data_IF_482996946079
#
_entry.id   IF_482996946079
#
_cell.length_a   1.000
_cell.length_b   1.000
_cell.length_c   1.000
_cell.angle_alpha   90.00
_cell.angle_beta   90.00
_cell.angle_gamma   90.00
#
_symmetry.space_group_name_H-M   'P 1'
#
loop_
_entity.id
_entity.type
_entity.pdbx_description
1 polymer ?
#
# COMPACT_ATOMS: atom_id res chain seq x y z
N UNK A 1 -2.87 -39.46 -39.95
CA UNK A 1 -1.67 -39.20 -39.04
C UNK A 1 -1.58 -37.38 -39.04
N UNK A 2 -1.91 -37.10 -39.89
CA UNK A 2 -1.64 -35.13 -39.50
C UNK A 2 -2.50 -35.06 -38.74
N UNK A 3 -3.61 -35.19 -38.17
CA UNK A 3 -4.21 -35.31 -37.21
C UNK A 3 -3.82 -35.10 -35.89
N UNK A 4 -2.90 -36.13 -35.82
CA UNK A 4 -2.13 -36.33 -33.87
C UNK A 4 -1.23 -35.04 -34.52
N UNK A 5 -0.56 -34.34 -35.45
CA UNK A 5 0.57 -33.67 -35.29
C UNK A 5 -0.79 -31.84 -34.95
N UNK A 6 -1.91 -32.16 -35.38
CA UNK A 6 -2.80 -30.81 -35.29
C UNK A 6 -3.20 -30.59 -33.80
N UNK A 7 -3.54 -32.19 -33.21
CA UNK A 7 -3.64 -31.96 -31.64
C UNK A 7 -3.18 -31.24 -30.50
N UNK A 8 -1.63 -31.41 -30.76
CA UNK A 8 -0.44 -30.74 -29.64
C UNK A 8 -0.73 -29.30 -30.32
N UNK A 9 -0.33 -28.84 -31.37
CA UNK A 9 -0.45 -27.72 -31.75
C UNK A 9 -1.68 -27.01 -31.29
N UNK A 10 -2.97 -27.36 -31.10
CA UNK A 10 -3.98 -26.74 -30.63
C UNK A 10 -4.20 -26.56 -29.10
N UNK A 11 -3.30 -27.73 -28.33
CA UNK A 11 -3.78 -27.78 -26.65
C UNK A 11 -2.51 -26.42 -26.49
N UNK A 12 -0.97 -26.44 -27.28
CA UNK A 12 -0.48 -25.47 -26.81
C UNK A 12 -0.77 -23.99 -27.41
N UNK A 13 -1.39 -23.42 -28.33
CA UNK A 13 -2.14 -22.53 -28.82
C UNK A 13 -3.20 -21.76 -27.48
N UNK A 14 -4.05 -22.52 -27.30
CA UNK A 14 -5.04 -22.70 -25.88
C UNK A 14 -4.52 -22.25 -24.47
N UNK A 15 -3.25 -23.20 -24.24
CA UNK A 15 -2.62 -22.81 -22.82
C UNK A 15 -2.13 -20.91 -23.13
N UNK A 16 -1.18 -20.83 -24.43
CA UNK A 16 -0.95 -19.31 -24.25
C UNK A 16 -1.73 -18.61 -24.42
N UNK A 17 -2.89 -18.98 -25.13
CA UNK A 17 -4.07 -17.87 -24.88
C UNK A 17 -4.74 -17.55 -23.23
N UNK A 18 -5.02 -19.04 -22.48
CA UNK A 18 -4.99 -18.87 -21.32
C UNK A 18 -4.52 -17.70 -20.73
N UNK A 19 -2.90 -17.79 -20.89
CA UNK A 19 -2.06 -17.20 -20.03
C UNK A 19 -1.82 -15.88 -20.35
N UNK A 20 -2.17 -15.56 -21.80
CA UNK A 20 -2.46 -14.16 -21.81
C UNK A 20 -3.45 -13.37 -21.51
N UNK A 21 -4.57 -13.84 -21.21
CA UNK A 21 -5.79 -13.68 -20.63
C UNK A 21 -5.57 -13.14 -19.22
N UNK A 22 -4.66 -14.08 -18.41
CA UNK A 22 -4.43 -13.88 -17.31
C UNK A 22 -3.36 -12.75 -17.03
N UNK A 23 -2.63 -12.84 -18.07
CA UNK A 23 -1.45 -11.18 -17.58
C UNK A 23 -2.58 -10.12 -18.05
N UNK A 24 -3.42 -9.84 -18.86
CA UNK A 24 -4.28 -9.27 -19.36
C UNK A 24 -5.23 -8.84 -17.78
N UNK A 25 -5.70 -9.57 -17.21
CA UNK A 25 -6.69 -9.34 -15.88
C UNK A 25 -5.55 -8.81 -15.17
N UNK A 26 -4.52 -9.25 -14.66
CA UNK A 26 -3.62 -8.72 -13.89
C UNK A 26 -3.12 -7.34 -14.21
N UNK A 27 -3.33 -6.89 -15.38
CA UNK A 27 -2.45 -5.45 -15.83
C UNK A 27 -3.33 -4.53 -15.26
N UNK A 28 -5.06 -4.77 -15.67
CA UNK A 28 -5.99 -3.97 -15.19
C UNK A 28 -6.33 -3.76 -14.08
N UNK A 29 -6.27 -5.11 -13.04
CA UNK A 29 -6.17 -5.17 -11.48
C UNK A 29 -4.98 -4.20 -11.00
N UNK A 30 -4.02 -3.71 -11.81
CA UNK A 30 -3.20 -3.10 -11.23
C UNK A 30 -3.58 -1.56 -11.62
N UNK A 31 -4.16 -1.29 -12.73
CA UNK A 31 -4.04 0.11 -13.18
C UNK A 31 -5.31 0.42 -12.37
N UNK A 32 -6.63 -0.40 -12.28
CA UNK A 32 -7.53 -0.08 -11.20
C UNK A 32 -7.72 0.26 -9.84
N UNK A 33 -6.14 -0.69 -9.13
CA UNK A 33 -5.51 -0.17 -7.77
C UNK A 33 -4.91 1.25 -8.16
N UNK A 34 -3.97 1.32 -9.36
CA UNK A 34 -3.72 2.94 -9.31
C UNK A 34 -4.23 3.69 -9.21
N UNK A 35 -5.18 3.69 -9.99
CA UNK A 35 -6.53 5.05 -10.24
C UNK A 35 -7.46 5.44 -8.60
N UNK A 36 -7.48 4.11 -8.07
CA UNK A 36 -7.98 4.30 -6.46
C UNK A 36 -7.07 4.87 -5.99
N UNK A 37 -6.38 4.93 -6.05
CA UNK A 37 -4.95 5.24 -5.38
C UNK A 37 -4.07 6.36 -5.48
N UNK A 38 -4.74 7.15 -6.95
CA UNK A 38 -3.86 8.15 -7.85
C UNK A 38 -3.70 9.33 -6.60
N UNK A 39 -4.68 9.81 -6.13
CA UNK A 39 -4.75 10.63 -5.29
C UNK A 39 -4.41 10.80 -3.70
N UNK A 40 -3.27 9.58 -3.53
CA UNK A 40 -3.19 9.13 -2.25
C UNK A 40 -1.91 8.54 -1.51
N UNK A 41 -1.01 9.10 -0.85
CA UNK A 41 0.31 8.42 -0.41
C UNK A 41 -0.05 7.17 0.87
N UNK A 42 0.81 6.22 0.07
CA UNK A 42 1.02 5.29 1.33
C UNK A 42 1.96 6.01 2.61
N UNK A 43 1.73 5.85 3.99
CA UNK A 43 2.57 6.01 4.58
C UNK A 43 2.31 5.37 5.93
N UNK A 44 2.98 5.60 7.50
CA UNK A 44 2.91 4.78 8.53
C UNK A 44 2.31 5.81 9.43
N UNK A 45 1.77 5.46 10.78
CA UNK A 45 1.53 6.69 12.03
C UNK A 45 2.32 5.37 13.02
N UNK A 46 3.43 6.36 13.89
CA UNK A 46 3.65 5.70 15.15
C UNK A 46 3.41 6.46 16.51
N UNK A 47 3.57 6.27 17.25
CA UNK A 47 3.39 6.68 18.36
C UNK A 47 5.01 6.36 19.35
N UNK A 48 5.26 7.48 19.74
CA UNK A 48 6.83 7.57 20.61
C UNK A 48 6.40 7.10 22.31
N UNK A 49 7.25 6.69 22.78
CA UNK A 49 6.96 6.50 24.07
C UNK A 49 6.44 7.59 24.53
N UNK A 50 6.56 8.97 24.49
CA UNK A 50 6.44 10.05 25.01
C UNK A 50 4.84 10.34 24.81
N UNK A 51 4.12 9.46 24.06
CA UNK A 51 2.75 9.60 23.56
C UNK A 51 2.56 10.41 22.11
N UNK A 52 3.76 10.63 22.14
CA UNK A 52 3.65 11.87 20.33
C UNK A 52 3.41 10.86 19.13
N UNK A 53 2.36 11.58 18.08
CA UNK A 53 2.21 10.85 16.96
C UNK A 53 3.07 11.62 16.21
N UNK A 54 3.47 10.58 15.12
CA UNK A 54 4.37 10.83 14.06
C UNK A 54 3.84 10.32 12.62
N UNK A 55 4.14 10.94 11.83
CA UNK A 55 3.87 10.52 10.42
C UNK A 55 4.74 10.03 9.59
N UNK A 56 5.07 8.89 8.88
CA UNK A 56 6.40 8.52 7.85
C UNK A 56 6.32 8.41 7.02
N UNK A 57 6.41 8.20 5.53
CA UNK A 57 6.41 8.13 4.74
C UNK A 57 6.95 6.65 4.24
N UNK A 58 7.83 6.14 4.81
CA UNK A 58 8.66 5.11 4.67
C UNK A 58 8.06 4.02 6.18
N UNK A 59 7.95 2.89 5.85
CA UNK A 59 8.01 2.05 7.23
C UNK A 59 8.99 2.63 8.29
N UNK A 60 8.51 3.63 9.69
CA UNK A 60 10.38 3.51 10.55
C UNK A 60 10.61 2.29 11.27
N UNK A 61 11.56 2.43 11.58
CA UNK A 61 12.39 1.48 12.89
C UNK A 61 12.26 1.87 14.44
N UNK A 62 11.92 0.81 15.11
CA UNK A 62 11.69 0.98 16.31
C UNK A 62 12.98 1.35 16.82
N UNK A 63 12.78 2.23 17.47
CA UNK A 63 14.41 2.59 18.57
C UNK A 63 14.11 2.76 20.18
N UNK A 64 14.81 3.59 21.40
CA UNK A 64 14.91 2.75 22.52
C UNK A 64 13.62 3.32 23.24
N UNK A 65 13.26 4.80 22.83
CA UNK A 65 12.31 5.49 22.87
C UNK A 65 10.96 6.18 22.35
N UNK A 66 11.51 6.03 21.08
CA UNK A 66 10.88 6.73 19.84
C UNK A 66 11.16 6.06 18.30
N UNK A 67 10.30 6.00 17.52
CA UNK A 67 10.65 5.75 16.29
C UNK A 67 11.16 6.54 15.43
N UNK A 68 12.18 5.68 14.08
CA UNK A 68 12.94 6.78 13.87
C UNK A 68 12.76 6.55 11.83
N UNK A 69 12.63 7.62 11.26
CA UNK A 69 12.34 7.27 9.46
C UNK A 69 12.78 8.14 8.84
N UNK A 70 13.14 8.04 7.75
CA UNK A 70 14.08 8.84 6.44
C UNK A 70 13.31 9.98 6.27
N UNK A 71 11.83 10.49 6.49
CA UNK A 71 10.91 11.59 6.26
C UNK A 71 10.00 11.34 7.47
N UNK A 72 10.17 12.35 8.10
CA UNK A 72 8.56 12.35 9.19
C UNK A 72 8.47 13.71 9.31
N UNK A 73 7.19 13.90 10.11
CA UNK A 73 6.25 15.10 10.22
C UNK A 73 5.63 14.96 11.65
N UNK A 74 5.53 15.81 12.47
CA UNK A 74 4.55 15.43 13.39
C UNK A 74 3.27 15.24 13.16
N UNK A 75 2.16 14.94 13.84
CA UNK A 75 0.78 14.58 13.66
C UNK A 75 0.59 15.49 14.59
N UNK A 76 0.33 16.76 14.26
CA UNK A 76 -0.84 17.67 14.63
C UNK A 76 -2.28 17.72 14.23
N UNK A 77 -3.41 18.39 15.05
CA UNK A 77 -4.61 18.79 14.95
C UNK A 77 -4.89 19.00 12.84
N UNK A 78 -3.88 19.96 12.74
CA UNK A 78 -4.28 20.63 11.55
C UNK A 78 -3.93 19.66 10.51
N UNK A 79 -2.81 19.07 10.74
CA UNK A 79 -2.12 17.90 9.91
C UNK A 79 -2.83 16.92 9.68
N UNK A 80 -4.00 16.55 10.88
CA UNK A 80 -4.59 15.25 10.67
C UNK A 80 -5.96 15.55 9.44
N UNK A 81 -6.51 16.86 9.79
CA UNK A 81 -7.72 17.64 8.57
C UNK A 81 -7.19 17.34 7.51
N UNK A 82 -5.95 18.07 7.64
CA UNK A 82 -5.55 18.25 5.82
C UNK A 82 -5.41 17.00 5.33
N UNK A 83 -4.63 16.19 5.81
CA UNK A 83 -4.50 14.63 5.38
C UNK A 83 -5.73 13.74 5.46
N UNK A 84 -6.75 14.31 5.68
CA UNK A 84 -7.70 13.27 5.62
C UNK A 84 -7.90 11.92 6.63
N UNK A 85 -7.10 11.94 7.90
CA UNK A 85 -6.85 10.73 8.54
C UNK A 85 -8.27 11.07 9.48
N UNK A 86 -8.35 9.56 9.92
CA UNK A 86 -9.75 9.41 10.79
C UNK A 86 -9.09 9.00 12.19
N UNK A 87 -8.89 9.77 13.44
CA UNK A 87 -8.40 10.00 14.45
C UNK A 87 -8.87 9.20 15.09
N UNK A 88 -9.94 8.16 15.02
CA UNK A 88 -10.39 6.97 15.45
C UNK A 88 -9.19 5.81 14.82
N UNK A 89 -9.07 5.83 13.50
CA UNK A 89 -8.16 4.98 13.20
C UNK A 89 -6.23 4.66 13.72
N UNK A 90 -5.91 5.63 15.00
CA UNK A 90 -4.98 5.56 15.52
C UNK A 90 -5.25 6.11 16.90
N UNK A 91 -6.68 6.38 17.38
CA UNK A 91 -6.18 7.02 18.82
C UNK A 91 -6.00 5.62 19.70
N UNK A 92 -6.09 4.13 19.73
CA UNK A 92 -5.71 3.44 20.18
C UNK A 92 -4.26 3.02 20.06
N UNK A 93 -3.66 3.69 19.37
CA UNK A 93 -2.07 3.57 18.71
C UNK A 93 -1.47 3.21 20.19
N UNK A 94 -0.29 2.62 20.60
CA UNK A 94 0.62 2.98 21.43
C UNK A 94 2.25 2.41 21.69
N UNK A 95 2.76 2.91 22.13
CA UNK A 95 4.34 2.71 21.51
C UNK A 95 4.30 1.05 21.37
N UNK A 96 3.59 -0.06 22.00
CA UNK A 96 4.41 -0.82 22.22
C UNK A 96 3.84 -1.64 20.26
N UNK A 97 2.77 -0.77 20.13
CA UNK A 97 2.45 -1.29 18.63
C UNK A 97 2.80 -1.36 17.51
N UNK A 98 3.10 -2.23 16.47
CA UNK A 98 3.81 -1.89 15.18
C UNK A 98 2.81 -0.70 14.70
N UNK A 99 4.29 -0.12 13.67
CA UNK A 99 3.24 1.07 13.26
C UNK A 99 2.06 0.94 11.94
N UNK A 100 1.12 1.72 12.47
CA UNK A 100 -0.17 1.70 11.82
C UNK A 100 0.48 2.34 10.28
N UNK A 101 -0.04 1.45 9.02
CA UNK A 101 -0.20 1.67 7.65
C UNK A 101 -1.55 2.29 7.01
N UNK A 102 -1.72 3.78 6.49
CA UNK A 102 -2.14 4.29 5.95
C UNK A 102 -1.77 5.03 4.88
N UNK A 103 -3.29 5.76 4.12
CA UNK A 103 -3.43 6.18 3.05
C UNK A 103 -3.69 7.74 3.49
N UNK A 104 -2.53 8.34 2.95
CA UNK A 104 -3.06 10.13 3.06
C UNK A 104 -3.23 10.90 1.75
N UNK A 105 -4.24 11.72 1.97
CA UNK A 105 -4.34 12.45 0.74
C UNK A 105 -3.35 13.56 0.11
N UNK A 106 -2.58 13.65 -0.84
CA UNK A 106 -1.96 14.10 -1.42
C UNK A 106 -1.56 15.58 -1.61
N UNK A 107 -0.73 16.66 -1.02
CA UNK A 107 -0.83 17.91 -0.81
C UNK A 107 -0.95 18.38 -2.32
N UNK A 108 -1.39 19.58 -2.65
CA UNK A 108 -1.61 20.14 -4.09
C UNK A 108 -0.90 21.06 -3.58
#
# INVERSE_FOLDING_TARGET
MNILLIFPGFIIAFIILLLYEHKIKLIKARLICKEHNKNKLHAYIARDLDGGLWLYFNKPFRGDERFFGVISVPLTQHKINHLGLNENDYANLKWEDEPLEVFVNMED
#
